data_IF_908030250998
#
_entry.id   IF_908030250998
#
_cell.length_a   1.000
_cell.length_b   1.000
_cell.length_c   1.000
_cell.angle_alpha   90.00
_cell.angle_beta   90.00
_cell.angle_gamma   90.00
#
_symmetry.space_group_name_H-M   'P 1'
#
loop_
_entity.id
_entity.type
_entity.pdbx_description
1 polymer ?
#
# COMPACT_ATOMS: atom_id res chain seq x y z
N UNK A 1 -30.42 -21.04 -8.83
CA UNK A 1 -30.35 -20.20 -8.60
C UNK A 1 -28.78 -19.64 -8.38
N UNK A 2 -28.52 -18.73 -9.11
CA UNK A 2 -27.07 -18.21 -8.82
C UNK A 2 -26.96 -17.50 -7.45
N UNK A 3 -26.39 -17.84 -6.36
CA UNK A 3 -26.23 -17.35 -5.41
C UNK A 3 -25.09 -16.06 -5.61
N UNK A 4 -25.41 -14.82 -6.31
CA UNK A 4 -24.41 -13.61 -5.77
C UNK A 4 -23.49 -13.75 -5.05
N UNK A 5 -22.33 -14.28 -5.44
CA UNK A 5 -21.27 -13.79 -4.39
C UNK A 5 -21.18 -12.34 -3.43
N UNK A 6 -21.01 -12.33 -2.11
CA UNK A 6 -20.96 -11.16 -1.24
C UNK A 6 -19.28 -10.37 -1.51
N UNK A 7 -19.54 -9.61 -1.07
CA UNK A 7 -18.08 -8.94 -1.08
C UNK A 7 -17.53 -9.71 0.03
N UNK A 8 -16.10 -9.87 0.43
CA UNK A 8 -15.39 -9.73 1.30
C UNK A 8 -14.92 -8.46 2.18
N UNK A 9 -15.44 -8.63 3.35
CA UNK A 9 -15.10 -7.13 4.30
C UNK A 9 -13.97 -7.01 4.73
N UNK A 10 -12.90 -6.84 4.04
CA UNK A 10 -11.54 -6.84 4.29
C UNK A 10 -11.52 -5.87 4.76
N UNK A 11 -10.77 -5.26 5.50
CA UNK A 11 -10.29 -3.96 5.79
C UNK A 11 -8.72 -3.56 5.83
N UNK A 12 -8.11 -2.75 5.54
CA UNK A 12 -6.76 -2.07 6.04
C UNK A 12 -6.46 -1.62 7.33
N UNK A 13 -5.36 -2.34 8.17
CA UNK A 13 -5.11 -1.73 9.18
C UNK A 13 -4.81 0.24 9.53
N UNK A 14 -5.51 1.03 10.61
CA UNK A 14 -5.66 2.20 10.80
C UNK A 14 -4.00 2.81 10.56
N UNK A 15 -3.69 1.83 11.73
CA UNK A 15 -2.01 2.50 11.58
C UNK A 15 -1.04 2.27 10.07
N UNK A 16 -1.25 1.22 9.23
CA UNK A 16 -0.36 1.07 8.75
C UNK A 16 0.02 2.64 7.61
N UNK A 17 0.95 3.68 8.04
CA UNK A 17 1.14 4.25 7.45
C UNK A 17 2.26 4.88 7.24
N UNK A 18 2.58 5.55 6.24
CA UNK A 18 4.19 5.70 5.45
C UNK A 18 4.78 6.57 6.67
N UNK A 19 4.45 7.68 7.55
CA UNK A 19 5.01 8.28 8.35
C UNK A 19 5.37 7.35 10.45
N UNK A 20 4.72 6.20 10.04
CA UNK A 20 5.18 5.32 11.19
C UNK A 20 5.71 4.12 10.67
N UNK A 21 6.11 4.21 9.12
CA UNK A 21 6.77 2.76 9.22
C UNK A 21 8.35 2.96 9.39
N UNK A 22 8.21 1.95 10.47
CA UNK A 22 10.02 2.24 11.34
C UNK A 22 10.91 0.67 11.20
N UNK A 23 11.12 1.17 9.31
CA UNK A 23 12.23 0.24 8.43
C UNK A 23 13.15 1.04 7.98
N UNK A 24 14.32 1.24 9.40
CA UNK A 24 15.22 2.27 8.19
C UNK A 24 16.09 1.58 7.30
N UNK A 25 16.28 0.48 7.33
CA UNK A 25 16.92 -0.31 5.55
C UNK A 25 15.89 -0.07 4.77
N UNK A 26 14.89 -0.29 4.42
CA UNK A 26 13.52 -0.05 4.07
C UNK A 26 13.31 1.47 3.40
N UNK A 27 13.76 2.41 3.74
CA UNK A 27 13.25 3.90 4.02
C UNK A 27 13.42 4.00 2.99
N UNK A 28 13.97 4.05 1.53
CA UNK A 28 14.40 4.35 0.16
C UNK A 28 13.02 3.49 -0.41
N UNK A 29 12.43 2.06 0.01
CA UNK A 29 11.39 1.73 -0.92
C UNK A 29 10.05 2.06 -0.50
N UNK A 30 9.91 2.89 1.09
CA UNK A 30 8.67 3.86 1.53
C UNK A 30 8.65 4.97 0.44
N UNK A 31 9.55 5.99 0.67
CA UNK A 31 9.76 7.21 -0.13
C UNK A 31 9.21 6.66 -1.87
N UNK A 32 10.01 5.83 -2.03
CA UNK A 32 9.32 5.47 -3.65
C UNK A 32 8.26 4.64 -3.84
N UNK A 33 7.45 4.48 -3.08
CA UNK A 33 5.72 3.62 -2.96
C UNK A 33 4.93 5.31 -3.04
N UNK A 34 5.74 6.02 -2.07
CA UNK A 34 5.18 7.53 -1.89
C UNK A 34 4.97 7.85 -3.23
N UNK A 35 5.91 8.26 -3.66
CA UNK A 35 6.32 8.78 -5.26
C UNK A 35 5.53 8.47 -6.43
N UNK A 36 5.49 6.43 -6.27
CA UNK A 36 4.37 6.41 -7.38
C UNK A 36 3.27 6.69 -7.09
N UNK A 37 2.40 6.54 -6.07
CA UNK A 37 0.96 6.63 -5.38
C UNK A 37 0.55 8.67 -6.15
N UNK A 38 1.64 8.96 -5.51
CA UNK A 38 1.56 10.80 -6.03
C UNK A 38 1.80 11.29 -7.37
N UNK A 39 2.83 10.70 -8.25
CA UNK A 39 2.68 10.71 -9.45
C UNK A 39 2.59 9.45 -10.44
N UNK A 40 1.33 9.37 -11.35
CA UNK A 40 0.69 7.88 -11.31
C UNK A 40 1.20 8.08 -12.55
N UNK A 41 2.02 9.30 -13.68
CA UNK A 41 2.14 8.65 -14.99
C UNK A 41 3.68 8.35 -15.12
N UNK A 42 4.13 7.67 -14.12
CA UNK A 42 5.87 7.24 -14.39
C UNK A 42 6.08 6.04 -14.48
N UNK A 43 5.51 4.67 -13.37
CA UNK A 43 5.73 3.26 -13.46
C UNK A 43 4.69 2.35 -14.07
N UNK A 44 5.64 1.28 -14.82
CA UNK A 44 4.28 0.61 -15.36
C UNK A 44 3.51 -0.64 -13.77
N UNK A 45 4.81 -1.22 -13.40
CA UNK A 45 4.07 -1.62 -11.97
C UNK A 45 5.32 -1.51 -10.68
N UNK A 46 4.81 -1.68 -9.30
CA UNK A 46 6.11 -2.16 -8.50
C UNK A 46 6.02 -3.16 -7.69
N UNK A 47 7.02 -3.75 -7.62
CA UNK A 47 7.27 -5.16 -7.43
C UNK A 47 7.91 -4.89 -5.74
N UNK A 48 7.43 -5.28 -4.45
CA UNK A 48 7.84 -5.45 -3.47
C UNK A 48 8.40 -6.85 -3.35
N UNK A 49 9.48 -7.49 -2.69
CA UNK A 49 9.71 -8.67 -2.44
C UNK A 49 10.81 -8.58 -0.88
N UNK A 50 11.25 -9.59 -0.29
CA UNK A 50 11.29 -9.74 0.94
C UNK A 50 10.97 -10.81 1.97
N UNK A 51 12.41 -11.01 3.14
CA UNK A 51 11.94 -11.90 4.19
C UNK A 51 10.25 -11.47 4.61
N UNK A 52 9.70 -12.59 5.52
CA UNK A 52 8.76 -12.42 6.30
C UNK A 52 9.50 -11.00 7.54
N UNK A 53 7.80 -10.48 7.93
CA UNK A 53 7.81 -9.52 9.16
C UNK A 53 9.17 -7.90 8.48
N UNK A 54 9.66 -7.90 7.06
CA UNK A 54 9.99 -6.82 6.70
C UNK A 54 9.21 -5.86 6.12
N UNK A 55 8.26 -5.63 6.80
CA UNK A 55 6.96 -4.53 6.63
C UNK A 55 6.70 -4.46 4.83
N UNK A 56 6.26 -5.53 4.23
CA UNK A 56 5.93 -5.35 3.11
C UNK A 56 4.36 -5.07 3.19
N UNK A 57 3.33 -5.63 3.79
CA UNK A 57 1.88 -5.70 3.87
C UNK A 57 1.67 -4.37 5.03
N UNK A 58 2.48 -3.86 5.54
CA UNK A 58 2.60 -2.03 6.07
C UNK A 58 2.80 -1.31 4.68
N UNK A 59 3.62 -1.44 4.20
CA UNK A 59 3.90 -0.22 3.10
C UNK A 59 2.90 -0.72 2.26
N UNK A 60 2.66 -1.62 1.75
CA UNK A 60 1.71 -1.53 0.30
C UNK A 60 -0.23 -0.97 1.21
N UNK A 61 -0.35 -1.18 2.61
CA UNK A 61 -1.41 -0.86 3.11
C UNK A 61 -1.38 1.32 3.28
N UNK A 62 -0.56 1.48 3.52
CA UNK A 62 0.39 2.78 3.51
C UNK A 62 0.02 3.38 1.73
N UNK A 63 0.57 2.46 0.66
CA UNK A 63 0.23 2.89 -0.73
C UNK A 63 -1.43 3.12 -0.53
N UNK A 64 -1.88 2.42 -0.27
CA UNK A 64 -3.49 2.27 -0.34
C UNK A 64 -4.24 3.59 0.56
N UNK A 65 -3.82 3.51 1.64
CA UNK A 65 -4.21 4.97 2.44
C UNK A 65 -3.79 6.28 1.88
N UNK A 66 -2.77 6.33 1.30
CA UNK A 66 -2.51 7.78 0.55
C UNK A 66 -2.89 7.60 -0.55
N UNK A 67 -3.29 6.79 -1.01
CA UNK A 67 -4.19 6.27 -2.75
C UNK A 67 -5.95 7.52 -2.50
N UNK A 68 -6.09 6.85 -0.72
CA UNK A 68 -7.22 7.13 -0.53
C UNK A 68 -7.16 8.99 -0.22
N UNK A 69 -6.48 9.39 0.53
CA UNK A 69 -6.28 10.61 0.83
C UNK A 69 -6.23 11.68 -0.21
N UNK A 70 -5.63 10.72 -1.13
CA UNK A 70 -5.79 11.73 -2.66
C UNK A 70 -6.84 11.68 -3.58
N UNK A 71 -7.71 10.96 -3.21
CA UNK A 71 -9.34 11.04 -4.13
C UNK A 71 -8.91 9.70 -5.03
N UNK A 72 -8.24 8.31 -4.74
CA UNK A 72 -7.29 7.66 -6.01
C UNK A 72 -8.00 6.21 -5.52
N UNK A 73 -8.79 6.14 -4.67
CA UNK A 73 -9.50 4.88 -3.91
C UNK A 73 -10.14 4.52 -4.96
N UNK A 74 -10.13 2.75 -5.54
CA UNK A 74 -11.05 2.22 -6.45
C UNK A 74 -12.68 2.34 -6.32
#
# INVERSE_FOLDING_TARGET
MNASQMALGVKLRDDARFDNFHGSRNQEVAHRLEQVVTNPGGLPAVVICGDSDTGKSHLLQAVCHRADQLGQSA
#
